data_IF_649938294124
#
_entry.id   IF_649938294124
#
_cell.length_a   1.000
_cell.length_b   1.000
_cell.length_c   1.000
_cell.angle_alpha   90.00
_cell.angle_beta   90.00
_cell.angle_gamma   90.00
#
_symmetry.space_group_name_H-M   'P 1'
#
loop_
_entity.id
_entity.type
_entity.pdbx_description
1 polymer ?
#
# COMPACT_ATOMS: atom_id res chain seq x y z
N UNK A 1 0.58 1.37 -26.83
CA UNK A 1 0.81 1.60 -25.51
C UNK A 1 -0.31 0.20 -24.78
N UNK A 2 0.77 -0.70 -24.11
CA UNK A 2 0.39 -1.81 -23.58
C UNK A 2 -0.99 -1.59 -22.48
N UNK A 3 -1.18 -2.34 -21.79
CA UNK A 3 -2.25 -2.14 -21.00
C UNK A 3 -1.67 -2.17 -19.39
N UNK A 4 -0.27 -2.73 -19.14
CA UNK A 4 0.79 -2.19 -18.29
C UNK A 4 1.46 -0.62 -17.89
N UNK A 5 1.36 -0.34 -19.10
CA UNK A 5 1.58 1.20 -19.36
C UNK A 5 0.87 2.29 -18.84
N UNK A 6 -0.48 1.57 -19.80
CA UNK A 6 -1.72 2.70 -19.33
C UNK A 6 -1.68 2.37 -17.88
N UNK A 7 -2.10 1.53 -17.17
CA UNK A 7 -2.26 1.33 -15.71
C UNK A 7 -1.05 2.57 -14.68
N UNK A 8 0.25 1.94 -15.13
CA UNK A 8 1.23 2.59 -14.59
C UNK A 8 1.26 4.02 -14.63
N UNK A 9 0.51 4.81 -15.73
CA UNK A 9 0.15 6.25 -16.07
C UNK A 9 -0.88 6.44 -15.92
N UNK A 10 -1.49 5.76 -15.04
CA UNK A 10 -3.10 6.30 -14.35
C UNK A 10 -4.05 6.92 -15.37
N UNK A 11 -4.20 5.85 -16.66
CA UNK A 11 -4.79 5.69 -17.64
C UNK A 11 -5.84 4.69 -16.92
N UNK A 12 -7.04 4.65 -17.96
CA UNK A 12 -8.34 3.66 -17.89
C UNK A 12 -7.61 2.14 -19.01
N UNK A 13 -7.36 1.02 -18.25
CA UNK A 13 -6.52 -0.23 -18.51
C UNK A 13 -7.66 -1.22 -18.48
N UNK A 14 -7.15 -1.92 -19.21
CA UNK A 14 -7.92 -3.39 -19.19
C UNK A 14 -7.09 -4.43 -17.93
N UNK A 15 -7.61 -4.80 -16.53
CA UNK A 15 -7.16 -5.66 -15.52
C UNK A 15 -6.93 -7.22 -15.57
N UNK A 16 -7.41 -7.54 -16.81
CA UNK A 16 -7.64 -8.78 -17.23
C UNK A 16 -6.82 -9.31 -18.16
N UNK A 17 -6.36 -8.02 -19.11
CA UNK A 17 -5.01 -8.62 -19.57
C UNK A 17 -3.94 -9.67 -19.21
N UNK A 18 -3.25 -10.11 -19.95
CA UNK A 18 -2.89 -11.26 -20.40
C UNK A 18 -1.54 -11.82 -19.64
N UNK A 19 -0.46 -10.24 -19.71
CA UNK A 19 0.60 -10.27 -18.91
C UNK A 19 0.45 -9.50 -17.50
N UNK A 20 -0.74 -8.66 -16.87
CA UNK A 20 -0.92 -8.45 -16.07
C UNK A 20 -1.58 -9.35 -14.86
N UNK A 21 -2.50 -10.03 -15.63
CA UNK A 21 -2.84 -11.57 -15.17
C UNK A 21 -2.14 -12.22 -14.28
N UNK A 22 -1.01 -12.42 -15.28
CA UNK A 22 0.54 -13.34 -15.33
C UNK A 22 1.21 -12.73 -14.27
N UNK A 23 1.63 -11.35 -14.18
CA UNK A 23 2.29 -10.97 -12.78
C UNK A 23 1.35 -10.69 -11.65
N UNK A 24 0.01 -10.87 -11.67
CA UNK A 24 -0.27 -10.70 -10.40
C UNK A 24 -0.68 -12.18 -9.32
N UNK A 25 -0.42 -12.79 -10.66
CA UNK A 25 -0.50 -14.67 -10.24
C UNK A 25 0.78 -14.98 -9.91
N UNK A 26 1.78 -14.29 -10.28
CA UNK A 26 2.84 -14.51 -9.76
C UNK A 26 3.63 -13.74 -7.94
N UNK A 27 2.86 -12.58 -8.10
CA UNK A 27 2.80 -12.44 -7.01
C UNK A 27 1.99 -12.51 -5.93
N UNK A 28 0.70 -13.47 -6.06
CA UNK A 28 -0.59 -14.50 -5.05
C UNK A 28 0.60 -15.91 -4.85
N UNK A 29 1.03 -16.36 -5.89
CA UNK A 29 1.91 -17.22 -4.97
C UNK A 29 3.08 -16.95 -4.32
N UNK A 30 3.68 -16.00 -4.09
CA UNK A 30 4.91 -15.40 -3.52
C UNK A 30 4.43 -15.12 -2.29
N UNK A 31 3.07 -14.25 -2.52
CA UNK A 31 2.84 -13.86 -0.64
C UNK A 31 1.82 -15.08 -0.48
N UNK A 32 1.55 -16.19 -0.51
CA UNK A 32 0.87 -17.20 -0.30
C UNK A 32 2.00 -17.91 0.30
N UNK A 33 3.32 -17.60 0.01
CA UNK A 33 4.12 -18.86 0.33
C UNK A 33 5.07 -18.35 1.51
N UNK A 34 4.69 -16.62 1.45
CA UNK A 34 5.10 -16.17 2.77
C UNK A 34 4.58 -16.48 3.29
N UNK A 35 3.07 -16.31 3.75
CA UNK A 35 2.09 -16.08 4.75
C UNK A 35 1.35 -17.58 4.99
N UNK A 36 2.16 -18.68 4.71
CA UNK A 36 2.08 -19.74 5.22
C UNK A 36 3.99 -20.45 6.16
N UNK A 37 4.49 -19.62 5.75
CA UNK A 37 5.84 -20.27 6.56
C UNK A 37 5.58 -20.17 8.28
N UNK A 38 5.93 -21.06 8.32
CA UNK A 38 5.85 -21.08 10.41
C UNK A 38 6.65 -19.89 11.04
N UNK A 39 6.33 -20.03 12.22
CA UNK A 39 7.21 -18.51 12.94
C UNK A 39 8.71 -18.78 13.11
N UNK A 40 9.19 -19.95 13.11
CA UNK A 40 10.56 -20.02 12.97
C UNK A 40 11.65 -19.68 11.58
N UNK A 41 10.35 -19.93 11.10
CA UNK A 41 10.90 -18.84 9.61
C UNK A 41 11.23 -17.66 9.12
N UNK A 42 11.56 -17.03 10.50
CA UNK A 42 11.88 -15.86 9.66
C UNK A 42 12.76 -15.35 8.76
N UNK A 43 13.83 -15.56 8.82
CA UNK A 43 14.91 -15.37 7.78
C UNK A 43 14.15 -15.97 6.55
N UNK A 44 13.73 -16.52 6.20
CA UNK A 44 13.21 -16.87 4.88
C UNK A 44 12.15 -16.30 4.31
N UNK A 45 11.40 -15.57 5.52
CA UNK A 45 10.42 -15.09 5.18
C UNK A 45 10.49 -13.61 4.79
N UNK A 46 11.72 -13.25 5.46
CA UNK A 46 12.16 -11.55 5.19
C UNK A 46 12.59 -11.50 3.30
N UNK A 47 13.54 -12.55 3.30
CA UNK A 47 13.75 -12.83 1.96
C UNK A 47 12.71 -12.70 0.69
N UNK A 48 11.84 -13.46 1.03
CA UNK A 48 10.72 -13.52 0.36
C UNK A 48 10.05 -12.51 0.29
N UNK A 49 10.19 -11.48 1.01
CA UNK A 49 9.67 -9.82 0.78
C UNK A 49 10.38 -9.22 0.02
N UNK A 50 11.93 -9.23 0.44
CA UNK A 50 12.79 -8.77 -0.71
C UNK A 50 12.80 -9.05 -2.16
N UNK A 51 12.11 -10.21 -2.58
CA UNK A 51 11.64 -10.39 -4.14
C UNK A 51 10.75 -10.49 -4.08
N UNK A 52 9.46 -9.38 -3.36
CA UNK A 52 8.06 -9.68 -3.24
C UNK A 52 8.01 -7.92 -3.86
N UNK A 53 8.67 -7.43 -3.45
CA UNK A 53 8.79 -5.68 -3.28
C UNK A 53 9.55 -4.97 -4.54
N UNK A 54 9.33 -3.85 -4.70
CA UNK A 54 10.00 -3.18 -6.42
C UNK A 54 11.32 -2.82 -6.12
N UNK A 55 10.97 -2.01 -4.52
CA UNK A 55 12.64 -1.98 -3.91
C UNK A 55 11.92 -1.68 -2.29
N UNK A 56 13.06 -2.13 -1.49
CA UNK A 56 12.79 -1.95 0.32
C UNK A 56 14.12 -1.83 0.43
N UNK A 57 14.24 -0.97 1.32
CA UNK A 57 15.32 -0.73 2.25
C UNK A 57 15.80 -1.45 3.47
N UNK A 58 16.73 -1.53 4.16
CA UNK A 58 17.07 -2.45 5.37
C UNK A 58 16.04 -2.15 6.62
N UNK A 59 16.27 -3.36 7.12
CA UNK A 59 15.39 -3.35 8.27
C UNK A 59 14.11 -3.46 8.28
N UNK A 60 13.58 -4.15 7.00
CA UNK A 60 12.34 -4.36 6.90
C UNK A 60 11.50 -5.69 8.10
N UNK A 61 10.39 -5.36 8.62
CA UNK A 61 9.65 -6.50 9.13
C UNK A 61 8.31 -6.47 8.95
N UNK A 62 8.07 -7.88 8.15
CA UNK A 62 6.21 -7.47 8.03
C UNK A 62 5.42 -9.07 8.66
N UNK A 63 4.84 -8.67 9.69
CA UNK A 63 4.05 -9.55 10.32
C UNK A 63 2.58 -10.44 9.09
N UNK A 64 2.90 -11.85 9.16
CA UNK A 64 1.87 -12.50 8.18
C UNK A 64 0.41 -12.29 8.85
N UNK A 65 -0.74 -12.01 8.36
CA UNK A 65 -0.47 -12.62 6.65
C UNK A 65 -0.08 -11.00 6.10
N UNK A 66 0.37 -10.92 4.89
CA UNK A 66 0.09 -10.08 3.87
C UNK A 66 -0.54 -10.45 2.33
N UNK A 67 -0.91 -8.93 1.91
CA UNK A 67 -1.57 -9.26 0.64
C UNK A 67 -1.09 -8.28 -0.54
N UNK A 68 -1.26 -8.18 -1.56
CA UNK A 68 -0.57 -7.47 -2.69
C UNK A 68 -1.26 -7.58 -4.03
N UNK A 69 -1.24 -6.72 -4.78
CA UNK A 69 -1.72 -7.20 -6.14
C UNK A 69 -0.38 -7.72 -7.19
N UNK A 70 0.70 -7.07 -6.97
CA UNK A 70 1.58 -6.93 -8.01
C UNK A 70 3.25 -6.92 -6.96
N UNK A 71 3.03 -6.20 -5.83
CA UNK A 71 4.20 -6.31 -5.16
C UNK A 71 5.42 -5.30 -5.85
N UNK A 72 5.93 -4.79 -7.01
CA UNK A 72 6.78 -4.44 -7.41
C UNK A 72 6.10 -3.31 -7.77
N UNK A 73 5.33 -2.77 -6.89
CA UNK A 73 4.85 -1.22 -7.43
C UNK A 73 5.20 -0.74 -5.68
N UNK A 74 5.83 -1.55 -5.06
CA UNK A 74 5.83 -1.48 -3.79
C UNK A 74 7.30 -0.58 -3.29
N UNK A 75 7.32 0.34 -3.17
CA UNK A 75 8.64 0.98 -2.73
C UNK A 75 8.74 1.39 -1.24
N UNK A 76 9.99 0.84 -0.62
CA UNK A 76 10.09 0.73 1.11
C UNK A 76 11.46 1.42 1.34
N UNK A 77 11.19 2.28 2.33
CA UNK A 77 12.52 3.32 3.04
C UNK A 77 13.10 1.57 3.97
N UNK A 78 14.19 3.04 4.76
CA UNK A 78 14.52 2.04 6.04
C UNK A 78 13.54 2.04 6.94
N UNK A 79 13.87 0.47 8.32
CA UNK A 79 13.22 0.34 8.90
C UNK A 79 11.67 0.67 9.14
N UNK A 80 11.07 0.14 8.08
CA UNK A 80 9.75 -0.28 7.91
C UNK A 80 9.10 -1.17 8.72
N UNK A 81 7.77 -0.99 9.00
CA UNK A 81 7.56 -2.43 10.05
C UNK A 81 5.70 -2.40 9.44
N UNK A 82 5.31 -3.45 9.47
CA UNK A 82 4.06 -4.01 9.09
C UNK A 82 3.53 -5.05 10.11
N UNK A 83 2.10 -4.62 10.88
CA UNK A 83 1.72 -5.85 11.75
C UNK A 83 0.89 -6.31 11.24
N UNK A 84 0.24 -7.42 11.37
CA UNK A 84 -0.89 -8.15 10.63
C UNK A 84 -1.70 -7.77 9.90
N UNK A 85 -1.57 -8.64 9.04
CA UNK A 85 -3.07 -8.60 7.79
C UNK A 85 -3.34 -7.07 7.28
N UNK A 86 -2.27 -6.85 6.89
CA UNK A 86 -2.56 -5.34 5.95
C UNK A 86 -2.47 -5.55 4.53
N UNK A 87 -2.90 -4.76 3.65
CA UNK A 87 -3.45 -5.18 2.27
C UNK A 87 -2.92 -4.26 1.33
N UNK A 88 -2.16 -3.87 0.28
CA UNK A 88 -2.00 -2.64 -0.49
C UNK A 88 -1.95 -3.58 -1.47
N UNK A 89 -3.13 -2.70 -2.59
CA UNK A 89 -3.51 -2.66 -3.85
C UNK A 89 -2.41 -1.77 -4.49
N UNK A 90 -1.36 -2.56 -5.01
CA UNK A 90 -0.37 -1.49 -5.61
C UNK A 90 -0.50 -1.74 -7.03
N UNK A 91 -1.61 -1.57 -7.46
CA UNK A 91 -1.52 -1.26 -9.10
C UNK A 91 -1.05 -0.10 -9.89
N UNK A 92 -0.65 0.95 -8.97
CA UNK A 92 0.03 1.96 -8.97
C UNK A 92 1.06 1.88 -7.99
N UNK A 93 2.01 3.00 -7.94
CA UNK A 93 3.16 3.34 -7.32
C UNK A 93 2.74 3.33 -5.64
N UNK A 94 3.01 2.94 -4.58
CA UNK A 94 3.34 3.12 -3.14
C UNK A 94 4.82 3.38 -2.71
N UNK A 95 4.91 4.24 -2.16
CA UNK A 95 6.08 4.83 -2.09
C UNK A 95 5.63 5.08 -0.55
N UNK A 96 6.70 4.43 0.46
CA UNK A 96 6.87 4.75 1.90
C UNK A 96 7.95 5.29 2.35
N UNK A 97 7.93 5.96 3.11
CA UNK A 97 9.96 6.22 3.57
C UNK A 97 10.36 5.44 4.64
N UNK A 98 11.10 6.47 5.56
CA UNK A 98 11.69 5.42 6.63
C UNK A 98 11.10 5.35 7.71
N UNK A 99 11.38 4.75 8.74
CA UNK A 99 10.75 4.56 10.21
C UNK A 99 9.41 4.67 10.23
N UNK A 100 8.24 3.88 9.60
CA UNK A 100 7.19 3.90 9.30
C UNK A 100 6.77 2.55 10.02
N UNK A 101 5.80 2.98 11.15
CA UNK A 101 5.13 2.04 11.90
C UNK A 101 3.72 2.21 11.27
N UNK A 102 3.13 0.81 10.44
CA UNK A 102 1.85 0.12 9.76
C UNK A 102 1.47 -0.83 10.99
N UNK A 103 0.24 -0.53 11.95
CA UNK A 103 -0.58 -1.44 12.77
C UNK A 103 -1.43 -2.42 11.94
N UNK A 104 -2.36 -3.23 12.44
CA UNK A 104 -2.56 -4.51 11.95
C UNK A 104 -3.99 -4.09 11.07
N UNK A 105 -4.19 -4.77 9.95
CA UNK A 105 -5.65 -4.67 9.15
C UNK A 105 -5.45 -3.30 8.50
N UNK A 106 -4.61 -2.37 8.18
CA UNK A 106 -4.18 -1.11 7.67
C UNK A 106 -4.28 -1.80 6.18
N UNK A 107 -4.83 -0.82 5.63
CA UNK A 107 -5.58 -0.97 3.82
C UNK A 107 -5.00 0.16 3.15
N UNK A 108 -3.82 0.25 1.83
CA UNK A 108 -3.56 1.17 1.06
C UNK A 108 -3.88 1.03 -0.38
N UNK A 109 -4.75 1.54 -0.96
CA UNK A 109 -5.35 1.41 -2.21
C UNK A 109 -4.62 2.46 -2.86
N UNK A 110 -4.69 1.80 -3.93
CA UNK A 110 -4.15 3.05 -5.53
C UNK A 110 -5.17 2.67 -6.24
N UNK A 111 -6.05 1.58 -6.27
CA UNK A 111 -7.03 1.13 -7.59
C UNK A 111 -8.22 1.91 -7.56
N UNK A 112 -8.65 2.44 -8.59
CA UNK A 112 -9.93 2.66 -8.64
C UNK A 112 -10.92 2.18 -10.13
N UNK A 113 -12.10 2.29 -9.89
CA UNK A 113 -13.02 2.51 -11.14
C UNK A 113 -13.81 3.86 -11.32
N UNK A 114 -13.92 3.67 -12.23
CA UNK A 114 -15.14 4.84 -12.77
C UNK A 114 -16.18 5.39 -11.81
N UNK A 115 -16.85 6.41 -11.63
CA UNK A 115 -17.80 6.09 -10.77
C UNK A 115 -19.10 6.86 -11.56
N UNK A 116 -18.89 6.39 -12.48
CA UNK A 116 -20.06 6.54 -13.42
C UNK A 116 -20.01 4.82 -13.81
N UNK A 117 -21.50 4.92 -13.82
CA UNK A 117 -22.23 3.10 -13.15
C UNK A 117 -21.94 2.38 -14.96
N UNK A 118 -22.28 3.38 -16.65
CA UNK A 118 -22.19 2.40 -17.64
C UNK A 118 -20.83 2.69 -17.66
N UNK A 119 -19.48 3.57 -17.33
CA UNK A 119 -17.98 3.77 -17.52
C UNK A 119 -17.84 2.16 -16.57
N UNK A 120 -17.92 1.95 -15.34
CA UNK A 120 -17.74 0.78 -14.36
C UNK A 120 -18.13 0.04 -15.42
N UNK A 121 -19.34 -0.73 -15.72
CA UNK A 121 -19.84 -1.49 -16.09
C UNK A 121 -18.55 -1.99 -17.16
N UNK A 122 -17.91 -1.50 -18.21
CA UNK A 122 -16.71 -1.55 -18.78
C UNK A 122 -15.51 -2.52 -18.37
N UNK A 123 -15.43 -2.96 -17.54
CA UNK A 123 -14.72 -3.08 -16.01
C UNK A 123 -13.07 -2.66 -15.67
N UNK A 124 -13.27 -1.44 -16.88
CA UNK A 124 -12.08 -0.69 -16.95
C UNK A 124 -11.54 -0.07 -15.82
N UNK A 125 -10.55 0.37 -15.01
CA UNK A 125 -9.62 0.06 -13.88
C UNK A 125 -8.70 1.55 -14.55
N UNK A 126 -8.32 2.16 -13.39
CA UNK A 126 -7.64 3.12 -13.42
C UNK A 126 -6.97 3.56 -11.99
N UNK A 127 -6.00 4.17 -11.52
CA UNK A 127 -5.45 4.32 -10.36
C UNK A 127 -4.60 5.61 -9.99
N UNK A 128 -4.15 5.81 -9.08
CA UNK A 128 -3.43 6.56 -8.59
C UNK A 128 -1.89 6.39 -7.49
N UNK A 129 -1.23 7.15 -7.30
CA UNK A 129 0.07 6.38 -6.75
C UNK A 129 -0.23 7.15 -5.08
N UNK A 130 0.29 6.51 -4.26
CA UNK A 130 0.28 7.07 -2.72
C UNK A 130 1.64 7.26 -2.55
N UNK A 131 1.85 8.14 -1.89
CA UNK A 131 3.43 8.26 -1.06
C UNK A 131 2.74 8.93 0.82
N UNK A 132 3.81 8.61 1.45
CA UNK A 132 4.13 8.21 2.57
C UNK A 132 5.53 8.56 3.10
N UNK A 133 5.51 9.73 4.01
CA UNK A 133 6.50 10.14 4.03
C UNK A 133 7.07 9.08 5.26
N UNK A 134 8.34 10.03 5.75
CA UNK A 134 9.10 9.39 6.97
C UNK A 134 8.65 9.89 8.51
N UNK A 135 9.05 8.91 9.14
CA UNK A 135 8.18 8.85 10.79
C UNK A 135 7.07 8.81 10.69
N UNK A 136 6.00 8.07 10.41
CA UNK A 136 4.98 7.72 9.89
C UNK A 136 4.44 6.73 11.02
N UNK A 137 3.61 7.21 11.60
CA UNK A 137 2.48 6.21 12.42
C UNK A 137 1.24 5.46 11.72
N UNK A 138 0.69 4.60 11.12
CA UNK A 138 -0.43 4.07 10.90
C UNK A 138 -1.10 3.52 11.98
N UNK A 139 -2.47 4.05 12.30
CA UNK A 139 -3.03 3.21 13.72
C UNK A 139 -3.68 1.88 12.69
N UNK A 140 -3.77 1.13 13.85
CA UNK A 140 -4.95 -0.38 13.03
C UNK A 140 -5.99 0.17 12.18
N UNK A 141 -6.53 -0.70 11.23
CA UNK A 141 -7.82 -0.55 10.33
C UNK A 141 -7.78 0.50 9.72
N UNK A 142 -6.61 1.72 9.96
CA UNK A 142 -7.17 2.78 9.22
C UNK A 142 -7.07 2.29 7.86
N UNK A 143 -7.84 3.30 6.64
CA UNK A 143 -7.34 2.80 5.28
C UNK A 143 -6.82 4.58 4.37
N UNK A 144 -6.00 4.07 3.62
CA UNK A 144 -5.43 5.38 2.64
C UNK A 144 -6.10 5.25 1.58
N UNK A 145 -6.91 6.02 0.92
CA UNK A 145 -7.27 6.41 -0.34
C UNK A 145 -6.02 6.37 -1.29
N UNK A 146 -6.97 6.25 -2.49
CA UNK A 146 -6.19 6.46 -3.68
C UNK A 146 -5.43 7.95 -4.78
N UNK A 147 -3.91 8.33 -4.73
CA UNK A 147 -3.56 9.20 -4.67
C UNK A 147 -3.43 10.27 -3.69
N UNK A 148 -3.30 9.92 -2.47
CA UNK A 148 -2.96 10.77 -0.99
C UNK A 148 -1.25 10.27 -0.68
N UNK A 149 -1.13 11.66 -0.19
CA UNK A 149 0.04 11.70 0.16
C UNK A 149 0.17 11.90 1.27
N UNK A 150 0.79 12.04 2.19
CA UNK A 150 1.49 11.66 3.93
C UNK A 150 2.42 12.26 3.82
N UNK A 151 2.81 13.38 4.24
CA UNK A 151 3.57 13.99 4.95
C UNK A 151 4.63 13.54 6.34
N UNK A 152 5.80 13.71 6.57
CA UNK A 152 6.73 13.19 7.65
C UNK A 152 6.05 13.20 8.80
N UNK A 153 6.25 12.52 9.87
CA UNK A 153 6.03 12.88 11.09
C UNK A 153 4.36 12.81 11.35
N UNK A 154 3.61 12.21 10.54
CA UNK A 154 2.26 12.38 10.77
C UNK A 154 1.84 11.01 11.87
N UNK A 155 0.93 11.22 12.50
CA UNK A 155 0.29 10.10 13.48
C UNK A 155 -1.24 10.04 12.31
N UNK A 156 -1.89 8.67 12.54
CA UNK A 156 -3.00 8.57 11.88
C UNK A 156 -3.71 7.30 12.85
N UNK A 157 -4.54 8.10 13.58
CA UNK A 157 -5.79 7.36 14.25
C UNK A 157 -5.79 5.96 13.64
N UNK A 158 -6.46 4.92 14.79
CA UNK A 158 -6.64 3.95 14.11
C UNK A 158 -8.46 3.75 13.87
N UNK A 159 -8.66 3.40 12.36
CA UNK A 159 -9.63 2.96 11.80
C UNK A 159 -10.34 4.00 11.20
N UNK A 160 -9.10 5.10 10.94
CA UNK A 160 -9.43 6.17 10.24
C UNK A 160 -9.54 6.37 8.54
N UNK A 161 -9.83 6.90 7.61
CA UNK A 161 -10.56 6.74 6.41
C UNK A 161 -9.60 8.15 5.51
N UNK A 162 -8.17 8.18 5.18
CA UNK A 162 -7.41 9.28 4.56
C UNK A 162 -7.88 9.51 3.38
N UNK A 163 -9.04 10.61 2.93
CA UNK A 163 -9.11 10.86 1.77
C UNK A 163 -8.45 11.80 0.98
N UNK A 164 -7.55 12.53 1.72
CA UNK A 164 -6.94 14.14 1.44
C UNK A 164 -5.71 13.94 1.63
N UNK A 165 -4.41 14.62 1.52
CA UNK A 165 -3.16 14.85 1.53
C UNK A 165 -3.26 14.97 3.41
N UNK A 166 -1.82 15.07 3.56
CA UNK A 166 -1.98 15.06 5.01
C UNK A 166 -0.67 15.72 5.35
N UNK A 167 -0.33 17.14 5.53
CA UNK A 167 1.08 18.07 6.02
C UNK A 167 1.60 17.11 6.86
N UNK A 168 2.77 17.44 7.12
CA UNK A 168 4.04 17.02 8.28
C UNK A 168 3.21 17.31 9.70
N UNK A 169 4.14 16.57 10.54
CA UNK A 169 4.02 17.05 11.57
C UNK A 169 2.47 16.83 12.16
N UNK A 170 1.23 16.31 11.77
CA UNK A 170 -0.01 16.29 12.20
C UNK A 170 -0.78 14.94 12.82
N UNK A 171 -0.94 15.22 13.81
CA UNK A 171 -2.31 14.12 14.35
C UNK A 171 -3.56 13.67 13.29
N UNK A 172 -3.76 13.18 12.42
CA UNK A 172 -5.30 13.14 12.06
C UNK A 172 -5.90 11.75 12.44
N UNK A 173 -7.60 11.71 12.95
CA UNK A 173 -7.88 10.54 12.53
C UNK A 173 -9.61 10.72 12.34
N UNK A 174 -10.26 10.09 12.00
CA UNK A 174 -11.62 9.62 11.68
C UNK A 174 -12.09 9.43 10.70
N UNK A 175 -13.49 8.94 10.41
CA UNK A 175 -14.04 8.80 8.68
C UNK A 175 -15.19 9.97 8.28
N UNK A 176 -14.15 11.04 7.20
CA UNK A 176 -13.01 11.26 6.80
C UNK A 176 -11.99 11.40 7.96
N UNK A 177 -11.16 11.35 8.00
CA UNK A 177 -9.60 11.52 8.53
C UNK A 177 -9.43 13.28 8.56
N UNK A 178 -9.72 13.73 9.41
CA UNK A 178 -9.42 15.36 10.18
C UNK A 178 -8.24 15.49 10.79
N UNK A 179 -7.48 16.93 10.53
CA UNK A 179 -6.53 17.24 11.73
C UNK A 179 -7.67 16.98 13.58
N UNK A 180 -6.55 16.64 14.03
CA UNK A 180 -6.84 16.41 15.67
C UNK A 180 -5.97 17.96 16.31
N UNK A 181 -4.65 17.45 16.06
CA UNK A 181 -3.79 18.23 16.57
C UNK A 181 -2.12 18.55 15.81
N UNK A 182 -1.00 19.64 15.74
CA UNK A 182 -0.26 19.80 15.39
C UNK A 182 0.90 18.69 16.59
N UNK A 183 1.87 18.08 15.98
CA UNK A 183 2.87 17.52 16.50
C UNK A 183 4.15 18.34 16.83
N UNK A 184 4.43 18.39 18.05
CA UNK A 184 5.81 19.11 18.40
C UNK A 184 6.97 18.46 18.04
N UNK A 185 7.73 18.06 17.40
CA UNK A 185 9.14 17.34 17.21
C UNK A 185 10.12 18.37 17.20
#
# INVERSE_FOLDING_TARGET
MTEKEKMLSGKLYNASDPQLSSERHKARLLFQKINFLGEDAKNKRSELFYKLFGKAGNSLWIEPPFYCDYGYNIVLGDNVFFNFNCCILDVMEVNIGSNVLIGPNVQIYTAMHPINAKERATMLEFAKPIKIGNDVWIGGGAIICPGVTIGNGVVIGAGSVVTKNIPDNVFVAGNPAKEIKKIDN
#
